data_IF_249582124524
#
_entry.id   IF_249582124524
#
_cell.length_a   1.000
_cell.length_b   1.000
_cell.length_c   1.000
_cell.angle_alpha   90.00
_cell.angle_beta   90.00
_cell.angle_gamma   90.00
#
_symmetry.space_group_name_H-M   'P 1'
#
loop_
_entity.id
_entity.type
_entity.pdbx_description
1 polymer ?
#
# COMPACT_ATOMS: atom_id res chain seq x y z
N UNK A 1 -19.30 -20.19 -32.77
CA UNK A 1 -18.25 -21.07 -33.38
C UNK A 1 -17.22 -20.71 -31.74
N UNK A 2 -16.64 -22.42 -31.80
CA UNK A 2 -15.57 -22.91 -30.45
C UNK A 2 -14.47 -21.60 -30.50
N UNK A 3 -13.69 -21.65 -29.36
CA UNK A 3 -12.53 -20.60 -29.21
C UNK A 3 -11.42 -21.90 -28.32
N UNK A 4 -10.07 -21.23 -28.47
CA UNK A 4 -9.26 -21.68 -27.83
C UNK A 4 -8.19 -20.56 -27.20
N UNK A 5 -8.68 -20.63 -26.03
CA UNK A 5 -8.15 -19.11 -24.97
C UNK A 5 -6.77 -19.31 -24.20
N UNK A 6 -5.15 -18.63 -24.18
CA UNK A 6 -4.79 -18.33 -22.80
C UNK A 6 -5.17 -17.46 -22.05
N UNK A 7 -4.93 -17.93 -20.89
CA UNK A 7 -5.68 -17.22 -19.70
C UNK A 7 -4.02 -16.29 -19.39
N UNK A 8 -2.89 -16.54 -19.64
CA UNK A 8 -1.92 -15.62 -19.52
C UNK A 8 -1.65 -14.37 -20.20
N UNK A 9 -1.95 -14.67 -21.64
CA UNK A 9 -1.83 -14.14 -22.59
C UNK A 9 -2.87 -13.11 -23.40
N UNK A 10 -4.29 -13.46 -22.86
CA UNK A 10 -5.33 -13.03 -23.71
C UNK A 10 -5.52 -13.56 -24.85
N UNK A 11 -4.71 -14.40 -25.54
CA UNK A 11 -4.72 -14.78 -26.76
C UNK A 11 -5.25 -15.60 -27.10
N UNK A 12 -6.87 -15.66 -28.31
CA UNK A 12 -7.48 -16.53 -28.86
C UNK A 12 -8.05 -17.00 -29.84
N UNK A 13 -7.91 -18.54 -30.20
CA UNK A 13 -7.96 -18.67 -31.62
C UNK A 13 -9.17 -19.33 -31.77
N UNK A 14 -10.31 -18.75 -33.13
CA UNK A 14 -11.08 -19.95 -33.37
C UNK A 14 -11.27 -21.29 -34.15
N UNK A 15 -11.51 -21.68 -33.22
CA UNK A 15 -11.64 -23.11 -34.20
C UNK A 15 -12.98 -23.67 -34.69
N UNK A 16 -12.94 -24.11 -36.17
CA UNK A 16 -13.52 -24.47 -36.91
C UNK A 16 -14.03 -26.12 -37.03
N UNK A 17 -13.06 -26.28 -36.83
CA UNK A 17 -13.28 -28.47 -36.59
C UNK A 17 -12.26 -28.66 -35.22
N UNK A 18 -13.24 -29.71 -34.30
CA UNK A 18 -12.65 -30.28 -33.21
C UNK A 18 -11.52 -30.89 -32.91
N UNK A 19 -11.19 -31.53 -34.53
CA UNK A 19 -9.84 -32.00 -34.45
C UNK A 19 -8.70 -31.36 -34.18
N UNK A 20 -8.71 -29.83 -34.76
CA UNK A 20 -7.74 -29.01 -34.33
C UNK A 20 -7.39 -28.33 -33.08
N UNK A 21 -8.23 -28.87 -31.82
CA UNK A 21 -8.11 -28.82 -30.49
C UNK A 21 -6.91 -29.57 -30.20
N UNK A 22 -6.29 -30.79 -31.16
CA UNK A 22 -5.23 -31.22 -30.47
C UNK A 22 -3.84 -30.75 -30.61
N UNK A 23 -3.91 -29.67 -31.80
CA UNK A 23 -2.94 -29.17 -32.34
C UNK A 23 -2.24 -28.19 -31.33
N UNK A 24 -3.46 -27.00 -31.09
CA UNK A 24 -3.32 -26.11 -30.40
C UNK A 24 -3.66 -26.00 -28.46
N UNK A 25 -2.74 -27.35 -28.23
CA UNK A 25 -2.63 -27.43 -26.47
C UNK A 25 -1.58 -26.21 -25.56
N UNK A 26 -1.29 -25.87 -26.17
CA UNK A 26 0.04 -24.80 -25.67
C UNK A 26 -0.20 -23.63 -26.74
N UNK A 27 -0.28 -22.31 -25.89
CA UNK A 27 0.25 -21.25 -26.09
C UNK A 27 1.61 -20.75 -26.66
N UNK A 28 2.00 -19.59 -27.15
CA UNK A 28 3.51 -19.11 -27.13
C UNK A 28 4.10 -18.88 -26.29
N UNK A 29 3.31 -18.34 -25.35
CA UNK A 29 4.05 -18.05 -23.91
C UNK A 29 3.74 -19.14 -23.27
N UNK A 30 3.82 -20.08 -23.12
CA UNK A 30 4.66 -21.95 -22.87
C UNK A 30 2.71 -22.53 -21.47
N UNK A 31 1.69 -21.53 -21.46
CA UNK A 31 0.64 -21.80 -20.97
C UNK A 31 -0.32 -22.76 -21.57
N UNK A 32 -0.92 -23.73 -21.01
CA UNK A 32 -2.06 -24.43 -21.95
C UNK A 32 -2.68 -23.51 -22.14
N UNK A 33 -3.86 -23.79 -23.52
CA UNK A 33 -4.94 -23.06 -23.88
C UNK A 33 -6.22 -23.61 -23.34
N UNK A 34 -7.21 -22.58 -23.04
CA UNK A 34 -8.55 -23.48 -22.90
C UNK A 34 -9.38 -23.97 -23.82
N UNK A 35 -10.22 -24.69 -23.65
CA UNK A 35 -11.61 -24.60 -24.77
C UNK A 35 -12.46 -24.10 -24.07
N UNK A 36 -13.25 -22.97 -24.81
CA UNK A 36 -14.53 -22.73 -24.79
C UNK A 36 -15.76 -22.68 -25.83
N UNK A 37 -16.41 -22.92 -25.56
CA UNK A 37 -17.69 -23.34 -26.95
C UNK A 37 -18.08 -21.56 -27.41
N UNK A 38 -17.99 -20.37 -25.93
CA UNK A 38 -18.65 -19.41 -26.79
C UNK A 38 -17.39 -18.20 -25.88
N UNK A 39 -16.99 -17.18 -26.99
CA UNK A 39 -16.09 -16.26 -26.22
C UNK A 39 -16.57 -15.58 -25.30
N UNK A 40 -18.14 -15.25 -25.25
CA UNK A 40 -18.49 -14.77 -23.88
C UNK A 40 -18.58 -15.05 -22.33
N UNK A 41 -17.92 -17.20 -22.87
CA UNK A 41 -17.72 -17.49 -21.82
C UNK A 41 -16.50 -17.23 -20.77
N UNK A 42 -15.99 -17.16 -21.72
CA UNK A 42 -14.52 -16.81 -20.92
C UNK A 42 -14.50 -14.86 -20.32
N UNK A 43 -14.80 -14.13 -21.30
CA UNK A 43 -15.16 -13.17 -21.12
C UNK A 43 -16.28 -12.86 -19.57
N UNK A 44 -16.94 -13.70 -19.32
CA UNK A 44 -17.98 -13.76 -18.12
C UNK A 44 -16.93 -14.20 -17.11
N UNK A 45 -16.13 -14.89 -17.14
CA UNK A 45 -14.77 -15.27 -16.23
C UNK A 45 -13.74 -14.54 -15.99
N UNK A 46 -13.61 -13.44 -16.85
CA UNK A 46 -12.72 -12.61 -16.50
C UNK A 46 -13.20 -11.43 -15.73
N UNK A 47 -14.53 -11.11 -16.10
CA UNK A 47 -15.45 -10.43 -15.94
C UNK A 47 -15.78 -10.30 -14.52
N UNK A 48 -15.88 -11.40 -14.16
CA UNK A 48 -16.43 -12.10 -12.57
C UNK A 48 -15.04 -11.42 -11.96
N UNK A 49 -13.89 -12.24 -12.72
CA UNK A 49 -12.63 -12.21 -11.63
C UNK A 49 -12.26 -10.85 -11.21
N UNK A 50 -13.12 -9.60 -11.91
CA UNK A 50 -12.48 -8.10 -12.23
C UNK A 50 -13.53 -7.37 -11.35
N UNK A 51 -14.47 -8.09 -10.98
CA UNK A 51 -15.75 -7.70 -9.84
C UNK A 51 -15.74 -8.48 -8.79
N UNK A 52 -14.56 -9.18 -8.29
CA UNK A 52 -14.87 -9.47 -7.17
C UNK A 52 -14.45 -8.59 -5.78
N UNK A 53 -15.42 -8.79 -5.04
CA UNK A 53 -15.28 -7.38 -4.20
C UNK A 53 -14.03 -7.80 -3.23
N UNK A 54 -13.48 -6.62 -3.16
CA UNK A 54 -12.22 -6.66 -2.01
C UNK A 54 -12.68 -7.59 -0.80
N UNK A 55 -11.42 -7.88 -0.38
CA UNK A 55 -11.24 -8.87 0.94
C UNK A 55 -11.27 -7.72 1.74
N UNK A 56 -11.99 -8.06 3.08
CA UNK A 56 -11.51 -7.34 4.41
C UNK A 56 -9.93 -7.22 4.82
N UNK A 57 -9.74 -8.39 4.70
CA UNK A 57 -7.87 -8.10 4.95
C UNK A 57 -7.35 -7.15 3.98
N UNK A 58 -7.71 -7.17 2.53
CA UNK A 58 -7.03 -6.06 1.57
C UNK A 58 -7.36 -4.87 2.17
N UNK A 59 -8.68 -4.26 2.15
CA UNK A 59 -9.38 -2.94 2.35
C UNK A 59 -8.41 -2.51 3.90
N UNK A 60 -8.65 -3.47 4.71
CA UNK A 60 -7.29 -2.92 5.70
C UNK A 60 -5.83 -2.91 5.71
N UNK A 61 -5.63 -3.80 4.82
CA UNK A 61 -4.07 -3.25 4.83
C UNK A 61 -3.90 -2.46 3.77
N UNK A 62 -4.68 -1.89 2.72
CA UNK A 62 -4.69 -1.06 1.86
C UNK A 62 -5.00 0.61 2.63
N UNK A 63 -5.62 0.41 3.94
CA UNK A 63 -6.10 1.21 4.99
C UNK A 63 -4.86 1.75 5.45
N UNK A 64 -4.59 0.55 6.22
CA UNK A 64 -2.93 0.74 6.94
C UNK A 64 -1.89 1.16 6.20
N UNK A 65 -1.52 0.87 5.08
CA UNK A 65 -0.66 1.48 4.26
C UNK A 65 -0.83 2.66 3.95
N UNK A 66 -2.00 2.95 3.67
CA UNK A 66 -1.85 4.48 3.63
C UNK A 66 -1.83 5.72 4.64
N UNK A 67 -2.35 4.91 6.10
CA UNK A 67 -1.85 6.13 7.33
C UNK A 67 -0.45 5.55 7.50
N UNK A 68 0.28 4.83 7.30
CA UNK A 68 1.84 4.80 7.45
C UNK A 68 2.40 5.75 6.23
N UNK A 69 1.55 5.56 5.12
CA UNK A 69 2.64 6.63 3.97
C UNK A 69 2.09 7.89 4.36
N UNK A 70 1.59 8.49 5.45
CA UNK A 70 0.71 9.71 5.36
C UNK A 70 2.49 10.34 6.46
N UNK A 71 2.30 9.25 7.46
CA UNK A 71 3.54 9.11 8.44
C UNK A 71 4.89 9.53 8.11
N UNK A 72 5.14 8.55 7.03
CA UNK A 72 6.26 8.82 6.47
C UNK A 72 6.30 9.77 5.27
N UNK A 73 5.48 10.52 5.05
CA UNK A 73 5.44 11.80 4.28
C UNK A 73 5.35 12.83 5.00
N UNK A 74 5.09 12.92 6.09
CA UNK A 74 5.43 13.77 7.38
C UNK A 74 7.03 14.13 8.11
N UNK A 75 6.96 12.94 7.91
CA UNK A 75 8.53 12.95 8.53
C UNK A 75 9.29 13.08 7.66
N UNK A 76 9.23 13.57 5.73
CA UNK A 76 10.30 13.77 4.55
C UNK A 76 9.36 14.88 4.47
N UNK A 77 8.66 15.63 4.63
CA UNK A 77 7.90 17.38 4.49
C UNK A 77 8.64 17.94 5.56
N UNK A 78 8.67 17.61 6.79
CA UNK A 78 9.33 18.68 8.05
C UNK A 78 10.68 19.15 8.14
N UNK A 79 11.37 20.50 7.45
CA UNK A 79 12.56 20.50 7.28
C UNK A 79 13.29 20.61 8.50
N UNK A 80 12.92 19.96 9.46
CA UNK A 80 13.53 19.50 11.08
C UNK A 80 13.68 17.90 11.40
N UNK A 81 14.61 17.68 12.18
CA UNK A 81 14.24 16.44 12.65
C UNK A 81 13.66 16.42 14.15
N UNK A 82 12.61 15.28 13.80
CA UNK A 82 11.39 14.96 15.35
C UNK A 82 11.78 14.25 15.71
N UNK A 83 11.50 14.30 16.87
CA UNK A 83 11.19 13.44 17.52
C UNK A 83 9.80 13.20 17.80
N UNK A 84 9.75 11.67 18.39
CA UNK A 84 8.15 11.02 18.36
C UNK A 84 7.21 11.97 18.63
N UNK A 85 7.72 12.76 20.01
CA UNK A 85 5.97 13.65 20.82
C UNK A 85 5.75 14.80 20.05
N UNK A 86 6.90 15.29 19.09
CA UNK A 86 7.27 16.40 18.13
C UNK A 86 6.06 15.66 16.56
N UNK A 87 6.60 14.39 16.04
CA UNK A 87 5.69 13.89 15.02
C UNK A 87 4.44 13.89 15.29
N UNK A 88 3.86 13.77 16.27
CA UNK A 88 2.61 13.45 16.82
C UNK A 88 1.51 15.11 17.18
N UNK A 89 2.62 15.81 17.31
CA UNK A 89 2.13 17.16 17.22
C UNK A 89 1.39 17.45 15.83
N UNK A 90 2.67 17.08 14.91
CA UNK A 90 2.58 17.46 13.19
C UNK A 90 1.17 16.76 13.12
N UNK A 91 0.97 15.40 13.24
CA UNK A 91 -0.12 14.56 12.32
C UNK A 91 -1.05 15.06 13.39
N UNK A 92 -1.62 15.46 14.31
CA UNK A 92 -2.53 16.14 14.82
C UNK A 92 -2.75 17.03 14.51
N UNK A 93 -2.18 18.18 13.69
CA UNK A 93 -2.09 19.47 13.79
C UNK A 93 -2.45 20.26 15.11
N UNK A 94 -1.35 19.94 15.96
CA UNK A 94 -1.53 20.27 17.24
C UNK A 94 -0.90 21.73 17.05
N UNK A 95 -1.12 22.71 17.77
CA UNK A 95 -0.83 24.17 17.60
C UNK A 95 1.10 24.24 18.64
N UNK A 96 1.68 24.52 18.37
CA UNK A 96 3.04 24.58 18.92
C UNK A 96 3.80 25.94 18.60
N UNK A 97 4.89 26.19 19.80
CA UNK A 97 6.04 27.28 18.84
C UNK A 97 6.53 26.99 17.93
N UNK A 98 7.14 25.70 17.69
CA UNK A 98 8.61 25.12 16.77
C UNK A 98 7.41 24.96 15.36
N UNK A 99 5.96 24.60 15.02
CA UNK A 99 5.13 24.40 14.20
C UNK A 99 5.32 25.60 13.24
N UNK A 100 5.19 26.98 13.77
CA UNK A 100 5.08 28.11 13.40
C UNK A 100 6.05 28.96 12.82
N UNK A 101 7.62 28.28 14.06
CA UNK A 101 8.83 28.59 13.74
C UNK A 101 9.19 28.02 12.12
N UNK A 102 8.93 26.90 11.91
CA UNK A 102 9.30 26.29 10.92
C UNK A 102 8.25 26.39 10.21
N UNK A 103 7.25 26.73 10.03
CA UNK A 103 6.02 27.14 8.99
C UNK A 103 5.41 25.75 8.46
N UNK A 104 5.78 24.83 9.53
CA UNK A 104 4.68 23.72 9.47
C UNK A 104 3.46 23.64 9.18
N UNK A 105 2.89 24.59 10.03
CA UNK A 105 1.16 24.31 9.57
C UNK A 105 1.11 25.24 8.38
N UNK A 106 1.66 24.63 7.34
CA UNK A 106 1.56 25.12 5.54
C UNK A 106 1.66 23.91 4.90
N UNK A 107 2.38 22.85 5.64
CA UNK A 107 2.35 21.55 4.93
C UNK A 107 0.97 20.98 4.73
N UNK A 108 0.82 20.23 3.22
CA UNK A 108 -0.43 19.70 3.05
C UNK A 108 -0.44 18.72 4.38
N UNK A 109 0.29 18.05 4.86
CA UNK A 109 0.65 16.68 6.00
C UNK A 109 0.20 17.23 7.62
N UNK A 110 0.14 18.36 7.64
CA UNK A 110 -0.32 19.36 9.03
C UNK A 110 -1.71 18.95 9.38
N UNK A 111 -1.99 18.08 10.22
CA UNK A 111 -3.08 17.83 10.66
C UNK A 111 -4.11 16.84 10.11
N UNK A 112 -2.92 15.48 9.09
CA UNK A 112 -3.73 14.55 8.62
C UNK A 112 -4.03 13.54 9.06
N UNK A 113 -4.16 13.43 9.86
CA UNK A 113 -3.94 12.45 11.09
C UNK A 113 -4.71 12.94 12.51
N UNK A 114 -5.84 14.28 12.40
CA UNK A 114 -6.18 14.43 13.58
C UNK A 114 -7.34 13.61 14.38
N UNK A 115 -7.64 12.75 13.69
CA UNK A 115 -8.86 12.09 14.41
C UNK A 115 -8.37 11.27 15.27
N UNK A 116 -6.92 10.71 14.69
CA UNK A 116 -6.55 9.94 15.99
C UNK A 116 -5.89 9.95 17.25
N UNK A 117 -6.37 9.25 18.38
CA UNK A 117 -5.47 9.41 19.63
C UNK A 117 -3.96 9.01 19.84
N UNK A 118 -3.21 9.86 20.97
CA UNK A 118 -1.97 9.85 20.91
C UNK A 118 -1.18 8.43 21.24
N UNK A 119 -2.37 7.34 21.31
CA UNK A 119 -2.10 6.27 21.92
C UNK A 119 -1.85 5.58 20.37
N UNK A 120 -2.77 5.82 19.69
CA UNK A 120 -2.93 5.26 18.10
C UNK A 120 -1.88 5.55 17.38
N UNK A 121 -1.30 7.06 17.13
CA UNK A 121 -0.09 7.23 16.54
C UNK A 121 0.86 6.74 17.30
N UNK A 122 0.99 6.79 18.71
CA UNK A 122 2.08 6.11 19.13
C UNK A 122 2.62 4.86 18.79
N UNK A 123 1.80 3.98 18.49
CA UNK A 123 1.48 2.80 18.35
C UNK A 123 2.16 2.66 16.46
N UNK A 124 1.19 3.37 15.70
CA UNK A 124 1.03 3.34 14.12
C UNK A 124 2.98 3.27 13.84
N UNK A 125 3.78 4.46 14.66
CA UNK A 125 4.88 4.86 14.86
C UNK A 125 5.64 3.79 15.27
N UNK A 126 5.78 3.14 16.43
CA UNK A 126 6.53 2.50 16.78
C UNK A 126 6.63 1.18 16.11
N UNK A 127 5.14 0.55 15.62
CA UNK A 127 5.23 -0.20 14.51
C UNK A 127 6.35 -0.19 13.09
N UNK A 128 6.01 1.35 12.15
CA UNK A 128 7.05 1.15 11.41
C UNK A 128 8.71 1.38 12.15
N UNK A 129 8.71 1.67 13.02
CA UNK A 129 10.23 1.60 13.64
C UNK A 129 10.71 -0.11 13.64
N UNK A 130 9.68 -0.74 14.09
CA UNK A 130 10.19 -1.98 14.75
C UNK A 130 10.07 -2.92 13.19
N UNK A 131 9.30 -2.64 11.89
CA UNK A 131 9.18 -3.02 11.00
C UNK A 131 11.21 -2.67 10.00
N UNK A 132 11.40 -1.41 10.33
CA UNK A 132 12.83 -0.71 9.62
C UNK A 132 12.56 0.17 8.70
N UNK A 133 10.81 0.80 8.43
CA UNK A 133 10.93 1.81 8.10
C UNK A 133 10.96 3.33 8.67
N UNK A 134 11.20 3.22 9.68
CA UNK A 134 11.71 4.31 10.26
C UNK A 134 12.85 4.26 11.26
N UNK A 135 13.91 5.20 11.03
CA UNK A 135 15.22 4.77 12.28
C UNK A 135 14.84 6.03 13.08
N UNK A 136 15.22 5.33 14.13
CA UNK A 136 15.37 5.89 15.91
C UNK A 136 16.92 6.47 15.92
N UNK A 137 17.04 7.45 16.05
CA UNK A 137 18.69 7.94 16.45
C UNK A 137 18.68 8.81 17.55
N UNK A 138 19.30 7.89 18.70
CA UNK A 138 19.94 8.25 20.08
C UNK A 138 20.44 9.21 20.31
N UNK A 139 20.68 11.12 20.32
CA UNK A 139 21.46 11.78 20.54
C UNK A 139 21.74 11.89 21.80
N UNK A 140 21.09 12.39 23.03
CA UNK A 140 22.02 12.54 24.32
C UNK A 140 20.39 12.16 25.23
N UNK A 141 20.83 12.47 26.26
CA UNK A 141 19.84 12.77 27.58
C UNK A 141 19.22 13.74 27.40
N UNK A 142 19.50 14.84 26.81
CA UNK A 142 18.93 15.88 26.71
C UNK A 142 18.04 16.53 25.64
N UNK A 143 18.59 15.61 24.38
CA UNK A 143 17.89 16.05 23.39
C UNK A 143 17.14 15.10 22.95
N UNK A 144 17.11 13.76 23.77
CA UNK A 144 16.42 12.60 23.35
C UNK A 144 16.87 11.70 21.74
N UNK A 145 15.98 11.54 21.27
CA UNK A 145 16.18 10.57 19.79
C UNK A 145 15.24 11.37 19.20
N UNK A 146 15.73 10.86 17.80
CA UNK A 146 15.72 11.72 16.18
C UNK A 146 14.73 10.75 15.37
N UNK A 147 14.07 11.10 14.74
CA UNK A 147 13.44 10.01 13.62
C UNK A 147 13.69 10.74 12.27
N UNK A 148 14.25 9.48 11.77
CA UNK A 148 14.38 9.62 10.10
C UNK A 148 13.76 8.25 8.98
N UNK A 149 13.35 8.88 8.11
CA UNK A 149 12.89 8.03 7.06
C UNK A 149 14.24 6.93 6.77
N UNK A 150 14.47 5.47 6.13
CA UNK A 150 14.99 4.51 6.13
C UNK A 150 14.44 4.69 4.37
N UNK A 151 16.43 3.94 3.90
CA UNK A 151 15.89 3.64 2.22
C UNK A 151 15.07 2.94 2.14
N UNK A 152 14.47 1.63 2.93
CA UNK A 152 12.89 0.99 2.70
C UNK A 152 11.79 1.39 3.22
N UNK A 153 11.41 2.51 3.91
CA UNK A 153 10.66 3.20 4.00
C UNK A 153 10.55 4.29 2.88
N UNK A 154 11.66 4.69 2.44
CA UNK A 154 11.54 5.56 1.15
C UNK A 154 10.70 4.33 0.10
N UNK A 155 11.19 3.66 -0.37
CA UNK A 155 10.91 2.56 -1.05
C UNK A 155 9.28 2.35 -0.78
N UNK A 156 8.81 1.79 0.47
CA UNK A 156 7.55 1.44 0.70
C UNK A 156 6.10 2.88 0.37
N UNK A 157 7.05 4.13 1.01
CA UNK A 157 6.77 5.40 0.60
C UNK A 157 5.99 5.56 -1.09
N UNK A 158 6.82 4.95 -2.06
CA UNK A 158 6.79 5.40 -3.30
C UNK A 158 6.11 4.40 -3.78
N UNK A 159 6.05 3.08 -3.74
CA UNK A 159 5.99 1.77 -3.84
C UNK A 159 4.02 1.40 -3.95
N UNK A 160 3.84 0.26 -4.38
CA UNK A 160 2.69 -0.12 -4.42
C UNK A 160 2.32 -1.31 -3.51
N UNK A 161 3.86 -1.68 -2.95
CA UNK A 161 3.51 -3.11 -1.56
C UNK A 161 2.46 -2.61 0.14
N UNK A 162 2.06 -3.25 0.28
CA UNK A 162 1.09 -3.03 1.19
C UNK A 162 1.44 -3.57 2.55
N UNK A 163 1.08 -3.41 3.90
CA UNK A 163 1.56 -3.56 4.62
C UNK A 163 0.05 -3.89 5.81
N UNK A 164 0.46 -4.45 6.45
CA UNK A 164 -0.87 -4.24 7.92
C UNK A 164 -0.23 -4.00 9.06
N UNK A 165 -0.47 -3.19 9.73
CA UNK A 165 0.40 -2.49 10.62
C UNK A 165 -0.93 -3.66 12.22
N UNK A 166 -1.59 -4.15 11.65
CA UNK A 166 -2.61 -4.23 13.07
C UNK A 166 -3.51 -3.72 13.65
N UNK A 167 -3.20 -2.47 13.41
CA UNK A 167 -4.24 -0.87 14.20
C UNK A 167 -5.36 -1.04 14.54
N UNK A 168 -6.05 -1.56 13.04
CA UNK A 168 -7.76 -2.24 12.84
C UNK A 168 -8.37 -3.12 13.58
N UNK A 169 -7.06 -3.87 14.27
CA UNK A 169 -7.45 -5.26 14.74
C UNK A 169 -7.34 -4.76 16.64
N UNK A 170 -6.68 -3.98 16.44
CA UNK A 170 -6.30 -3.74 18.25
C UNK A 170 -7.48 -3.02 18.91
N UNK A 171 -8.56 -2.72 18.28
CA UNK A 171 -10.15 -2.43 18.66
C UNK A 171 -11.40 -3.75 18.68
#
# INVERSE_FOLDING_TARGET
>A
MPFMICKNCDVYYEIADKNLVEDIKTCQCGTKMNYYEKLEDYLNLKLQKSVSEPSIEKLTSDYESALSRMILMSLKQVPVQLGIKRLMLVLKGSSSPFIFKYKINQLETYGILNNFSEEDLRYMVDVLIERGFIESEYLSQYEGSTLKCTVEGQEFLNGTETISLGFVKRN
#
